data_IF_511584049311
#
_entry.id   IF_511584049311
#
_cell.length_a   1.000
_cell.length_b   1.000
_cell.length_c   1.000
_cell.angle_alpha   90.00
_cell.angle_beta   90.00
_cell.angle_gamma   90.00
#
_symmetry.space_group_name_H-M   'P 1'
#
loop_
_entity.id
_entity.type
_entity.pdbx_description
1 polymer ?
#
# COMPACT_ATOMS: atom_id res chain seq x y z
N UNK A 1 16.64 -1.75 24.84
CA UNK A 1 15.80 -1.90 24.58
C UNK A 1 14.53 -0.68 24.55
N UNK A 2 14.26 -0.07 24.22
CA UNK A 2 12.98 1.08 24.47
C UNK A 2 11.28 0.02 24.83
N UNK A 3 10.47 0.41 25.39
CA UNK A 3 9.48 -0.11 25.73
C UNK A 3 8.02 -0.39 24.60
N UNK A 4 8.72 0.46 23.38
CA UNK A 4 8.07 0.32 22.01
C UNK A 4 8.77 -1.25 21.25
N UNK A 5 9.88 -0.83 21.57
CA UNK A 5 10.58 -2.10 21.24
C UNK A 5 10.08 -3.41 21.67
N UNK A 6 10.18 -3.21 22.95
CA UNK A 6 10.03 -4.58 23.47
C UNK A 6 8.35 -5.19 23.16
N UNK A 7 7.31 -4.10 23.37
CA UNK A 7 6.03 -4.66 23.07
C UNK A 7 6.17 -4.92 21.43
N UNK A 8 6.91 -4.51 20.58
CA UNK A 8 6.94 -5.23 19.34
C UNK A 8 7.68 -6.46 19.40
N UNK A 9 8.48 -6.61 20.34
CA UNK A 9 9.00 -7.82 19.87
C UNK A 9 8.57 -9.12 20.76
N UNK A 10 8.15 -8.51 22.07
CA UNK A 10 7.29 -9.76 22.90
C UNK A 10 6.00 -9.76 22.89
N UNK A 11 5.22 -8.70 22.60
CA UNK A 11 3.72 -9.04 21.94
C UNK A 11 3.20 -9.14 20.84
N UNK A 12 3.49 -8.01 19.81
CA UNK A 12 2.75 -7.82 18.59
C UNK A 12 3.37 -8.86 17.49
N UNK A 13 4.89 -9.20 17.91
CA UNK A 13 5.76 -9.95 16.90
C UNK A 13 5.07 -11.34 16.91
N UNK A 14 4.45 -11.65 17.86
CA UNK A 14 4.06 -13.06 18.57
C UNK A 14 2.05 -13.40 17.99
N UNK A 15 1.36 -12.14 17.98
CA UNK A 15 0.48 -12.54 17.56
C UNK A 15 0.30 -13.39 16.40
N UNK A 16 -0.64 -14.36 16.60
CA UNK A 16 -0.68 -15.77 15.14
C UNK A 16 -2.29 -14.96 14.89
N UNK A 17 -3.33 -15.45 13.45
CA UNK A 17 -4.14 -15.47 13.43
C UNK A 17 -4.49 -17.26 13.75
N UNK A 18 -5.66 -17.49 14.11
CA UNK A 18 -6.17 -18.45 14.24
C UNK A 18 -7.53 -18.49 13.61
N UNK A 19 -7.90 -19.30 12.66
CA UNK A 19 -9.13 -19.78 11.92
C UNK A 19 -10.32 -19.75 13.16
N UNK A 20 -11.22 -19.24 13.29
CA UNK A 20 -12.28 -20.07 14.03
C UNK A 20 -12.94 -21.31 13.87
N UNK A 21 -13.03 -22.35 12.66
CA UNK A 21 -13.18 -23.13 12.32
C UNK A 21 -11.92 -24.12 13.02
N UNK A 22 -10.82 -23.88 13.31
CA UNK A 22 -9.79 -24.73 13.51
C UNK A 22 -10.22 -25.68 14.77
N UNK A 23 -9.99 -26.46 15.07
CA UNK A 23 -9.62 -27.68 15.69
C UNK A 23 -9.21 -27.16 17.23
N UNK A 24 -9.45 -27.79 18.76
CA UNK A 24 -9.41 -27.15 20.34
C UNK A 24 -7.17 -27.68 19.96
N UNK A 25 -7.15 -26.15 20.53
CA UNK A 25 -5.50 -26.19 20.25
C UNK A 25 -5.05 -26.29 21.99
N UNK A 26 -4.08 -27.36 22.00
CA UNK A 26 -3.54 -27.57 23.29
C UNK A 26 -2.36 -26.30 23.69
N UNK A 27 -2.53 -25.65 24.76
CA UNK A 27 -1.86 -24.63 25.71
C UNK A 27 -0.76 -25.03 26.62
N UNK A 28 0.14 -24.52 26.71
CA UNK A 28 0.15 -24.14 28.41
C UNK A 28 -0.32 -23.05 29.20
N UNK A 29 -0.96 -22.28 28.90
CA UNK A 29 -1.73 -20.95 29.29
C UNK A 29 -2.88 -20.18 28.39
N UNK A 30 -3.66 -19.74 29.12
CA UNK A 30 -4.32 -19.01 28.23
C UNK A 30 -5.01 -17.53 29.15
N UNK A 31 -4.03 -16.55 28.68
CA UNK A 31 -4.41 -15.46 29.14
C UNK A 31 -5.16 -14.60 28.56
N UNK A 32 -6.24 -13.76 29.19
CA UNK A 32 -7.15 -13.09 28.29
C UNK A 32 -8.20 -13.63 27.50
N UNK A 33 -8.06 -14.69 27.79
CA UNK A 33 -8.70 -15.66 26.80
C UNK A 33 -9.80 -16.73 27.49
N UNK A 34 -10.77 -17.91 27.01
CA UNK A 34 -10.70 -18.72 27.75
C UNK A 34 -10.50 -20.32 27.24
N UNK A 35 -10.02 -21.10 28.37
CA UNK A 35 -9.92 -22.20 28.73
C UNK A 35 -10.47 -23.16 29.28
N UNK A 36 -10.56 -24.63 28.56
CA UNK A 36 -11.14 -25.40 29.52
C UNK A 36 -10.09 -26.51 30.08
N UNK A 37 -10.51 -27.04 31.41
CA UNK A 37 -9.78 -28.26 32.30
C UNK A 37 -11.11 -28.82 32.96
N UNK A 38 -10.52 -30.22 33.37
CA UNK A 38 -10.74 -30.99 34.28
C UNK A 38 -10.99 -30.28 35.84
N UNK A 39 -12.18 -30.16 36.40
CA UNK A 39 -12.45 -29.19 37.36
C UNK A 39 -11.31 -30.61 38.79
N UNK A 40 -11.54 -31.85 38.52
CA UNK A 40 -10.31 -32.53 39.72
C UNK A 40 -8.95 -32.47 39.50
N UNK A 41 -8.39 -31.68 38.29
CA UNK A 41 -6.77 -30.85 37.85
C UNK A 41 -6.84 -29.84 38.24
N UNK A 42 -7.74 -29.25 38.69
CA UNK A 42 -7.52 -27.44 39.10
C UNK A 42 -8.07 -27.55 40.76
N UNK A 43 -8.46 -28.14 41.76
CA UNK A 43 -8.96 -28.59 42.85
C UNK A 43 -7.61 -28.34 43.56
N UNK A 44 -6.38 -29.10 43.07
CA UNK A 44 -5.68 -29.09 44.23
C UNK A 44 -3.93 -28.19 43.49
N UNK A 45 -4.89 -26.77 42.81
CA UNK A 45 -3.91 -25.79 42.35
C UNK A 45 -4.00 -25.47 43.18
N UNK A 46 -2.66 -24.06 43.31
CA UNK A 46 -2.70 -23.31 43.56
C UNK A 46 -2.39 -21.70 42.99
N UNK A 47 -2.75 -21.04 43.46
CA UNK A 47 -2.19 -19.09 42.53
C UNK A 47 -0.70 -18.75 43.89
N UNK A 48 0.10 -19.23 43.28
CA UNK A 48 1.19 -18.28 43.80
C UNK A 48 2.33 -17.73 43.13
N UNK A 49 2.48 -16.44 43.71
CA UNK A 49 3.21 -15.29 43.13
C UNK A 49 4.39 -15.25 43.45
N UNK A 50 5.39 -16.76 43.36
CA UNK A 50 6.51 -17.29 43.28
C UNK A 50 6.96 -18.43 42.73
N UNK A 51 8.18 -18.22 41.86
CA UNK A 51 9.02 -19.31 41.15
C UNK A 51 9.65 -20.35 42.42
N UNK A 52 10.15 -21.31 41.43
CA UNK A 52 11.24 -22.24 41.87
C UNK A 52 12.24 -21.89 42.94
N UNK A 53 12.80 -20.65 41.80
CA UNK A 53 13.94 -20.07 43.31
C UNK A 53 13.60 -18.73 44.06
N UNK A 54 12.04 -19.04 44.06
CA UNK A 54 11.29 -18.27 45.30
C UNK A 54 11.29 -16.75 44.79
N UNK A 55 11.55 -15.87 43.87
CA UNK A 55 11.55 -14.78 42.63
C UNK A 55 10.33 -14.89 42.67
N UNK A 56 9.66 -12.80 42.43
CA UNK A 56 8.28 -12.76 42.11
C UNK A 56 8.14 -13.10 41.26
N UNK A 57 6.74 -13.58 40.52
CA UNK A 57 6.07 -14.00 39.59
C UNK A 57 4.64 -13.62 39.60
N UNK A 58 4.06 -13.71 38.31
CA UNK A 58 2.77 -13.47 38.07
C UNK A 58 1.95 -14.64 38.78
N UNK A 59 0.73 -14.94 39.64
CA UNK A 59 0.09 -16.50 40.43
C UNK A 59 -0.14 -17.09 39.51
N UNK A 60 -0.57 -16.60 38.22
CA UNK A 60 -1.20 -17.41 37.01
C UNK A 60 -0.55 -18.37 36.52
N UNK A 61 0.73 -18.13 36.57
CA UNK A 61 1.94 -18.85 36.00
C UNK A 61 1.90 -20.31 36.75
N UNK A 62 1.99 -20.15 37.70
CA UNK A 62 2.31 -21.38 38.75
C UNK A 62 0.56 -22.07 39.04
N UNK A 63 -0.48 -21.59 38.58
CA UNK A 63 -1.55 -22.23 38.99
C UNK A 63 -1.63 -23.20 37.19
N UNK A 64 -1.14 -22.50 36.14
CA UNK A 64 -1.67 -23.17 35.12
C UNK A 64 -0.55 -24.00 34.55
N UNK A 65 1.00 -23.72 35.15
CA UNK A 65 1.88 -25.14 35.40
C UNK A 65 1.37 -26.32 35.72
N UNK A 66 1.04 -26.12 37.04
CA UNK A 66 0.09 -27.32 37.87
C UNK A 66 -1.16 -27.85 37.20
N UNK A 67 -1.81 -27.28 36.70
CA UNK A 67 -3.18 -27.81 35.77
C UNK A 67 -2.30 -28.38 34.64
N UNK A 68 -1.25 -27.70 33.53
CA UNK A 68 -0.64 -28.59 32.71
C UNK A 68 0.02 -29.98 32.79
N UNK A 69 0.58 -29.82 34.13
CA UNK A 69 0.98 -31.76 34.79
C UNK A 69 -0.02 -32.69 34.56
N UNK A 70 -1.34 -32.21 34.98
CA UNK A 70 -2.43 -32.92 35.31
C UNK A 70 -2.89 -33.25 34.17
N UNK A 71 -3.12 -32.92 33.00
CA UNK A 71 -3.89 -32.79 31.90
C UNK A 71 -3.96 -31.28 31.03
N UNK A 72 -3.99 -31.63 29.53
CA UNK A 72 -3.81 -30.87 28.61
C UNK A 72 -4.96 -29.85 29.09
N UNK A 73 -4.48 -28.95 29.01
CA UNK A 73 -5.30 -27.18 28.52
C UNK A 73 -5.83 -26.86 27.35
N UNK A 74 -7.10 -26.12 26.83
CA UNK A 74 -7.07 -26.08 25.75
C UNK A 74 -7.93 -24.90 25.23
N UNK A 75 -7.69 -24.58 24.51
CA UNK A 75 -8.05 -23.17 23.62
C UNK A 75 -8.87 -23.98 22.45
N UNK A 76 -10.47 -23.57 22.34
CA UNK A 76 -11.37 -23.44 21.36
C UNK A 76 -11.20 -22.26 20.21
N UNK A 77 -10.71 -22.06 19.48
CA UNK A 77 -11.00 -20.66 18.66
C UNK A 77 -12.03 -20.60 18.22
N UNK A 78 -13.03 -20.89 18.03
CA UNK A 78 -14.77 -20.53 18.08
C UNK A 78 -14.98 -20.06 19.22
N UNK A 79 -14.46 -20.12 20.38
CA UNK A 79 -15.08 -19.83 21.65
C UNK A 79 -13.95 -18.36 22.32
N UNK A 80 -14.04 -17.33 21.66
CA UNK A 80 -13.88 -15.75 21.16
C UNK A 80 -14.18 -14.97 22.20
N UNK A 81 -12.90 -14.57 22.75
CA UNK A 81 -13.06 -13.32 24.21
C UNK A 81 -12.43 -11.78 23.50
N UNK A 82 -13.63 -10.74 23.56
CA UNK A 82 -13.09 -9.53 23.17
C UNK A 82 -11.65 -9.06 23.63
N UNK A 83 -10.26 -9.32 23.04
CA UNK A 83 -9.32 -8.36 23.94
C UNK A 83 -9.48 -6.60 24.09
N UNK A 84 -9.00 -6.13 25.06
CA UNK A 84 -8.83 -4.72 24.80
C UNK A 84 -7.98 -4.27 23.13
N UNK A 85 -7.91 -3.02 22.75
CA UNK A 85 -7.13 -2.82 21.61
C UNK A 85 -6.14 -2.35 21.34
N UNK A 86 -4.96 -1.97 23.21
CA UNK A 86 -4.12 -2.27 23.54
C UNK A 86 -3.40 -3.24 23.42
N UNK A 87 -3.85 -4.19 23.24
CA UNK A 87 -3.19 -5.86 23.39
C UNK A 87 -3.34 -6.52 22.13
N UNK A 88 -3.65 -5.75 21.43
CA UNK A 88 -3.62 -5.56 19.84
C UNK A 88 -2.48 -5.31 18.80
N UNK A 89 -1.59 -6.07 18.31
CA UNK A 89 -0.90 -5.51 17.17
C UNK A 89 -2.19 -4.82 16.11
N UNK A 90 -1.90 -3.09 15.68
CA UNK A 90 -2.54 -2.52 14.70
C UNK A 90 -3.02 -3.00 13.64
N UNK A 91 -2.34 -4.20 13.67
CA UNK A 91 -2.90 -4.94 12.46
C UNK A 91 -4.33 -6.17 12.56
N UNK A 92 -4.65 -6.19 13.77
CA UNK A 92 -5.43 -6.85 14.04
C UNK A 92 -6.70 -6.18 15.04
N UNK A 93 -6.48 -4.56 15.11
CA UNK A 93 -7.61 -3.80 15.43
C UNK A 93 -8.81 -3.51 15.01
N UNK A 94 -10.31 -3.32 15.21
CA UNK A 94 -11.23 -3.73 14.31
C UNK A 94 -10.97 -1.51 13.77
N UNK A 95 -10.70 -2.08 12.60
CA UNK A 95 -11.13 -0.86 11.53
C UNK A 95 -12.27 0.05 11.86
N UNK A 96 -12.89 0.94 12.97
CA UNK A 96 -13.94 1.13 13.20
C UNK A 96 -14.32 2.26 12.07
N UNK A 97 -15.13 2.43 11.87
CA UNK A 97 -16.04 2.59 10.22
C UNK A 97 -15.51 1.99 9.06
N UNK A 98 -14.96 1.25 8.76
CA UNK A 98 -14.43 0.63 7.75
C UNK A 98 -16.13 -0.10 6.79
N UNK A 99 -16.13 0.31 5.58
CA UNK A 99 -16.74 0.04 4.59
C UNK A 99 -16.47 -1.28 3.70
N UNK A 100 -17.15 -2.33 3.06
CA UNK A 100 -16.67 -2.84 1.94
C UNK A 100 -16.90 -1.92 0.50
N UNK A 101 -15.44 -1.91 0.22
CA UNK A 101 -15.43 -1.24 -1.48
C UNK A 101 -15.46 -2.60 -2.70
N UNK A 102 -16.47 -2.52 -3.21
CA UNK A 102 -16.28 -3.69 -4.53
C UNK A 102 -15.33 -3.08 -5.65
N UNK A 103 -14.83 -4.22 -5.93
CA UNK A 103 -14.28 -3.85 -7.72
C UNK A 103 -14.39 -4.95 -8.15
N UNK A 104 -14.12 -4.24 -9.52
CA UNK A 104 -14.77 -5.40 -10.71
C UNK A 104 -14.00 -4.78 -11.77
N UNK A 105 -13.03 -6.30 -12.83
CA UNK A 105 -12.61 -6.20 -13.95
C UNK A 105 -13.43 -7.04 -14.38
N UNK A 106 -13.98 -7.16 -15.91
CA UNK A 106 -14.42 -8.21 -16.54
C UNK A 106 -15.46 -8.78 -15.56
N UNK A 107 -14.65 -9.99 -15.97
CA UNK A 107 -15.65 -11.24 -15.17
C UNK A 107 -15.51 -11.40 -13.69
N UNK A 108 -13.98 -10.63 -12.97
CA UNK A 108 -13.51 -10.52 -11.82
C UNK A 108 -14.24 -10.32 -10.97
N UNK A 109 -14.36 -10.18 -9.77
CA UNK A 109 -14.29 -8.75 -8.35
C UNK A 109 -14.06 -9.18 -7.28
N UNK A 110 -13.53 -8.43 -6.75
CA UNK A 110 -13.19 -9.06 -4.68
C UNK A 110 -13.58 -7.63 -4.19
N UNK A 111 -13.63 -7.52 -3.02
CA UNK A 111 -14.19 -6.23 -1.83
C UNK A 111 -13.07 -6.42 -0.58
N UNK A 112 -12.51 -5.31 -1.07
CA UNK A 112 -11.62 -5.02 0.13
C UNK A 112 -12.40 -3.97 1.29
N UNK A 113 -11.69 -4.05 2.02
CA UNK A 113 -12.07 -3.01 3.41
C UNK A 113 -11.42 -2.02 3.24
N UNK A 114 -12.26 -0.56 2.85
CA UNK A 114 -11.68 0.56 2.96
C UNK A 114 -12.36 1.61 3.80
N UNK A 115 -12.02 2.81 4.16
CA UNK A 115 -12.34 3.58 4.78
C UNK A 115 -13.55 4.39 4.10
N UNK A 116 -14.76 4.82 5.46
CA UNK A 116 -16.14 5.19 4.67
C UNK A 116 -16.16 6.16 3.66
N UNK A 117 -14.87 7.09 3.49
CA UNK A 117 -14.66 7.92 2.61
C UNK A 117 -14.59 8.07 1.38
N UNK A 118 -13.50 6.83 1.33
CA UNK A 118 -13.09 6.37 -0.14
C UNK A 118 -13.97 6.28 -0.83
N UNK A 119 -13.69 6.26 -2.40
CA UNK A 119 -14.58 7.27 -3.61
C UNK A 119 -14.62 6.53 -4.61
N UNK A 120 -13.62 5.53 -5.15
CA UNK A 120 -13.47 5.00 -6.09
C UNK A 120 -14.47 3.95 -7.09
N UNK A 121 -14.90 3.31 -6.19
CA UNK A 121 -16.50 3.08 -6.57
C UNK A 121 -17.12 3.04 -7.24
N UNK A 122 -17.38 4.81 -6.33
CA UNK A 122 -18.23 5.58 -7.33
C UNK A 122 -17.82 6.30 -8.41
N UNK A 123 -16.60 6.76 -8.51
CA UNK A 123 -16.03 6.85 -9.29
C UNK A 123 -15.91 6.19 -10.64
N UNK A 124 -15.89 4.78 -10.22
CA UNK A 124 -15.66 4.02 -11.53
C UNK A 124 -16.99 3.53 -12.50
N UNK A 125 -18.11 3.94 -11.50
CA UNK A 125 -19.25 3.71 -11.58
C UNK A 125 -19.26 5.03 -12.77
N UNK A 126 -19.05 6.09 -12.21
CA UNK A 126 -19.22 7.40 -13.09
C UNK A 126 -18.44 7.85 -14.24
N UNK A 127 -17.42 7.27 -14.18
CA UNK A 127 -16.44 7.47 -15.12
C UNK A 127 -16.23 6.40 -15.49
N UNK A 128 -16.45 5.48 -16.93
CA UNK A 128 -16.42 4.03 -17.19
C UNK A 128 -14.90 3.86 -17.38
N UNK A 129 -13.95 4.50 -17.73
CA UNK A 129 -12.51 4.35 -18.05
C UNK A 129 -11.20 4.73 -16.69
N UNK A 130 -12.02 4.98 -15.64
CA UNK A 130 -11.36 5.80 -14.59
C UNK A 130 -10.58 3.94 -13.82
N UNK A 131 -9.26 4.36 -13.62
CA UNK A 131 -8.47 3.55 -13.02
C UNK A 131 -8.25 1.98 -14.31
N UNK A 132 -9.01 1.89 -15.36
CA UNK A 132 -9.05 0.86 -16.39
C UNK A 132 -7.32 0.72 -17.13
N UNK A 133 -6.97 1.73 -17.24
CA UNK A 133 -5.55 1.82 -18.25
C UNK A 133 -4.30 1.24 -17.36
N UNK A 134 -3.79 1.56 -16.70
CA UNK A 134 -3.08 0.80 -15.82
C UNK A 134 -3.72 -0.98 -15.72
N UNK A 135 -4.46 -1.45 -15.00
CA UNK A 135 -4.80 -2.75 -14.77
C UNK A 135 -4.26 -3.34 -16.00
N UNK A 136 -4.72 -2.61 -17.04
CA UNK A 136 -4.39 -3.23 -18.70
C UNK A 136 -2.71 -3.52 -18.79
N UNK A 137 -2.11 -1.90 -18.82
CA UNK A 137 -1.12 -2.24 -18.89
C UNK A 137 -0.08 -2.86 -18.20
N UNK A 138 -0.52 -3.22 -16.56
CA UNK A 138 0.19 -4.11 -15.74
C UNK A 138 0.22 -5.17 -16.20
N UNK A 139 -0.70 -5.96 -16.71
CA UNK A 139 -1.23 -7.30 -17.75
C UNK A 139 -0.51 -7.13 -18.93
N UNK A 140 0.17 -6.55 -19.85
CA UNK A 140 0.95 -6.76 -20.83
C UNK A 140 2.26 -6.78 -20.66
N UNK A 141 2.60 -5.94 -19.66
CA UNK A 141 3.95 -5.71 -18.68
C UNK A 141 4.28 -7.06 -18.26
N UNK A 142 3.26 -8.40 -17.69
CA UNK A 142 3.33 -8.92 -16.90
C UNK A 142 3.75 -10.51 -18.56
N UNK A 143 3.02 -10.30 -18.89
CA UNK A 143 3.66 -11.50 -20.04
C UNK A 143 4.86 -11.24 -21.22
N UNK A 144 5.06 -9.74 -20.66
CA UNK A 144 6.49 -9.59 -21.57
C UNK A 144 7.63 -9.77 -20.71
N UNK A 145 7.03 -9.57 -19.18
CA UNK A 145 8.51 -9.96 -18.35
C UNK A 145 7.95 -10.24 -17.04
N UNK A 146 7.68 -11.77 -16.87
CA UNK A 146 6.79 -12.59 -15.73
C UNK A 146 7.89 -12.65 -14.64
N UNK A 147 9.28 -12.92 -15.06
CA UNK A 147 9.96 -12.67 -13.70
C UNK A 147 10.08 -11.44 -13.14
N UNK A 148 9.93 -10.21 -13.53
CA UNK A 148 9.95 -9.13 -13.11
C UNK A 148 8.59 -8.54 -11.99
N UNK A 149 9.37 -7.63 -11.08
CA UNK A 149 8.10 -7.42 -10.16
C UNK A 149 7.55 -6.00 -10.75
N UNK A 150 6.58 -5.68 -9.94
CA UNK A 150 6.02 -4.81 -10.12
C UNK A 150 6.13 -3.73 -8.34
N UNK A 151 6.45 -2.25 -8.61
CA UNK A 151 6.73 -1.52 -7.70
C UNK A 151 5.50 -0.48 -7.85
N UNK A 152 4.21 -0.15 -6.78
CA UNK A 152 3.31 0.31 -6.72
C UNK A 152 3.97 1.18 -5.57
N UNK A 153 3.83 3.12 -5.76
CA UNK A 153 3.95 3.66 -4.53
C UNK A 153 2.96 4.49 -4.24
N UNK A 154 2.42 4.56 -3.22
CA UNK A 154 0.66 5.07 -2.75
C UNK A 154 -0.15 3.75 -3.07
N UNK A 155 0.27 2.88 -2.47
CA UNK A 155 -0.52 1.72 -2.56
C UNK A 155 -2.01 2.19 -1.88
N UNK A 156 -1.95 2.67 -1.10
CA UNK A 156 -3.23 3.49 -0.23
C UNK A 156 -3.85 1.76 0.46
N UNK A 157 -4.92 1.09 0.30
CA UNK A 157 -5.64 0.68 0.75
C UNK A 157 -5.70 -1.04 -0.25
N UNK A 158 -4.58 -0.72 -1.07
CA UNK A 158 -4.48 -1.99 -2.06
C UNK A 158 -5.47 -1.88 -3.24
N UNK A 159 -6.11 -0.85 -3.77
CA UNK A 159 -7.09 -1.12 -4.72
C UNK A 159 -6.41 -0.59 -5.72
N UNK A 160 -5.31 -0.76 -6.10
CA UNK A 160 -4.66 -0.72 -7.44
C UNK A 160 -4.38 -1.67 -7.43
N UNK A 161 -3.39 -2.80 -6.58
CA UNK A 161 -2.97 -4.19 -6.37
C UNK A 161 -4.23 -4.72 -6.93
N UNK A 162 -5.36 -4.86 -6.24
CA UNK A 162 -6.31 -5.67 -6.74
C UNK A 162 -7.15 -5.55 -8.20
N UNK A 163 -6.98 -4.62 -8.25
CA UNK A 163 -7.39 -4.08 -10.09
C UNK A 163 -6.41 -4.88 -10.66
N UNK A 164 -5.09 -4.98 -10.73
CA UNK A 164 -3.94 -5.31 -11.25
C UNK A 164 -3.89 -6.51 -11.28
N UNK A 165 -4.35 -7.33 -9.92
CA UNK A 165 -4.72 -8.79 -10.01
C UNK A 165 -5.99 -9.15 -10.77
N UNK A 166 -6.94 -8.39 -10.99
CA UNK A 166 -7.81 -9.08 -11.26
C UNK A 166 -8.05 -8.71 -13.01
N UNK A 167 -7.16 -7.91 -13.70
CA UNK A 167 -7.19 -7.93 -15.15
C UNK A 167 -5.79 -9.06 -15.45
N UNK A 168 -5.39 -9.80 -14.90
CA UNK A 168 -4.77 -11.13 -14.57
C UNK A 168 -3.17 -10.79 -14.82
N UNK A 169 -2.33 -9.45 -13.80
CA UNK A 169 -1.74 -9.63 -13.91
C UNK A 169 -0.60 -10.38 -12.70
N UNK A 170 0.18 -11.43 -12.73
CA UNK A 170 0.33 -12.32 -11.79
C UNK A 170 1.85 -12.08 -11.40
N UNK A 171 2.62 -10.40 -11.67
CA UNK A 171 3.94 -10.24 -11.02
C UNK A 171 4.10 -10.23 -9.38
N UNK A 172 4.99 -10.43 -8.69
CA UNK A 172 5.60 -10.14 -7.65
C UNK A 172 5.06 -8.42 -8.19
N UNK A 173 4.60 -7.68 -6.43
CA UNK A 173 4.19 -6.74 -6.05
C UNK A 173 4.98 -6.28 -4.82
N UNK A 174 5.59 -5.24 -4.81
CA UNK A 174 6.30 -4.22 -4.07
C UNK A 174 5.40 -3.04 -3.51
N UNK A 175 4.98 -3.05 -2.85
CA UNK A 175 3.86 -2.19 -2.42
C UNK A 175 3.75 -0.87 -1.25
N UNK A 176 4.54 0.38 -1.81
CA UNK A 176 4.62 0.86 -0.65
C UNK A 176 3.61 2.21 -0.14
N UNK A 177 3.06 2.75 1.19
CA UNK A 177 1.92 2.88 1.26
C UNK A 177 2.66 3.89 2.73
N UNK A 178 2.97 5.04 3.13
CA UNK A 178 3.33 5.88 4.44
C UNK A 178 1.93 5.85 5.47
N UNK A 179 1.15 6.48 5.04
CA UNK A 179 -0.12 6.16 5.34
C UNK A 179 -0.11 5.30 6.61
N UNK A 180 -0.36 5.25 7.91
CA UNK A 180 -0.82 4.56 8.83
C UNK A 180 -1.76 4.20 9.11
N UNK A 181 -2.52 4.99 8.69
CA UNK A 181 -4.38 5.25 8.35
C UNK A 181 -4.61 4.08 7.00
N UNK A 182 -3.72 4.22 6.27
CA UNK A 182 -4.11 3.59 4.84
C UNK A 182 -3.25 2.22 4.73
N UNK A 183 -2.14 2.22 5.16
CA UNK A 183 -0.92 0.94 5.47
C UNK A 183 -2.15 0.03 6.22
N UNK A 184 -2.90 0.65 7.28
CA UNK A 184 -3.52 -0.60 7.87
C UNK A 184 -4.72 -1.59 7.75
N UNK A 185 -5.53 -0.35 6.40
CA UNK A 185 -6.60 -0.97 5.60
C UNK A 185 -5.52 -1.97 4.53
N UNK A 186 -4.75 -1.51 4.10
CA UNK A 186 -3.66 -2.67 3.36
C UNK A 186 -3.32 -4.07 3.62
N UNK A 187 -2.84 -3.61 5.20
CA UNK A 187 -2.23 -5.01 5.82
C UNK A 187 -4.04 -6.12 6.28
N UNK A 188 -5.21 -5.48 6.53
CA UNK A 188 -6.19 -6.08 6.51
C UNK A 188 -6.73 -6.80 5.38
N UNK A 189 -6.35 -6.20 4.26
CA UNK A 189 -7.07 -6.03 2.58
C UNK A 189 -5.75 -7.79 2.44
N UNK A 190 -4.43 -7.87 2.81
CA UNK A 190 -4.04 -8.35 2.18
C UNK A 190 -4.03 -9.84 2.80
N UNK A 191 -4.55 -9.77 4.34
CA UNK A 191 -4.29 -11.17 5.31
C UNK A 191 -6.15 -11.82 4.50
N UNK A 192 -7.31 -10.62 4.71
CA UNK A 192 -8.56 -11.13 3.90
C UNK A 192 -8.56 -12.22 2.91
N UNK A 193 -7.95 -11.47 1.90
CA UNK A 193 -7.83 -11.78 0.18
C UNK A 193 -6.64 -12.17 -0.19
N UNK A 194 -6.30 -13.60 0.35
CA UNK A 194 -4.97 -14.16 -0.38
C UNK A 194 -4.64 -14.51 -1.53
N UNK A 195 -6.08 -14.74 -2.03
CA UNK A 195 -6.09 -15.06 -3.52
C UNK A 195 -5.57 -13.56 -4.20
N UNK A 196 -6.01 -12.74 -4.31
CA UNK A 196 -5.29 -11.27 -4.59
C UNK A 196 -3.70 -10.90 -3.97
N UNK A 197 -3.90 -10.97 -3.02
CA UNK A 197 -2.83 -10.69 -2.58
C UNK A 197 -1.47 -11.39 -2.21
N UNK A 198 -1.35 -12.65 -3.06
CA UNK A 198 -0.62 -13.58 -3.47
C UNK A 198 0.51 -12.65 -3.67
N UNK A 199 1.86 -13.14 -3.30
CA UNK A 199 3.20 -12.46 -3.53
C UNK A 199 3.02 -10.54 -4.06
N UNK A 200 2.92 -10.24 -2.50
CA UNK A 200 2.51 -9.14 -2.55
C UNK A 200 3.74 -8.70 -0.90
N UNK A 201 4.67 -7.85 -1.01
CA UNK A 201 5.15 -7.36 -0.19
C UNK A 201 4.92 -6.22 -0.05
N UNK A 202 4.40 -5.82 1.20
CA UNK A 202 3.67 -4.46 1.34
C UNK A 202 5.21 -3.62 3.01
N UNK A 203 5.03 -2.05 2.23
CA UNK A 203 6.21 -1.83 3.05
C UNK A 203 5.96 -0.52 3.84
N UNK A 204 5.94 -0.34 4.74
CA UNK A 204 5.30 1.28 5.42
C UNK A 204 6.63 2.13 5.61
N UNK A 205 6.53 2.85 4.54
CA UNK A 205 7.52 4.17 4.46
C UNK A 205 7.11 5.23 3.17
N UNK A 206 7.80 6.43 2.99
CA UNK A 206 8.10 7.01 2.11
C UNK A 206 9.10 6.79 0.79
N UNK A 207 8.92 7.00 -0.14
CA UNK A 207 9.67 7.08 -1.14
C UNK A 207 10.39 8.29 -1.27
N UNK A 208 11.61 8.66 -1.55
CA UNK A 208 12.10 9.77 -2.16
C UNK A 208 13.47 10.43 -1.12
N UNK A 209 14.19 11.50 -0.97
CA UNK A 209 15.34 11.44 -0.94
C UNK A 209 15.64 10.88 0.63
N UNK A 210 16.53 10.18 1.26
CA UNK A 210 16.78 9.83 2.08
C UNK A 210 17.27 10.68 3.65
N UNK A 211 16.09 10.38 4.34
CA UNK A 211 16.97 11.63 5.84
C UNK A 211 15.99 12.92 5.84
N UNK A 212 15.39 12.76 4.39
CA UNK A 212 13.96 13.91 4.70
C UNK A 212 12.95 13.53 5.82
N UNK A 213 12.79 13.99 6.50
CA UNK A 213 11.59 14.10 7.38
C UNK A 213 9.85 14.76 6.50
N UNK A 214 9.28 14.04 6.80
CA UNK A 214 8.28 13.90 5.71
C UNK A 214 6.62 14.02 6.30
N UNK A 215 5.80 15.20 6.36
CA UNK A 215 4.25 14.64 6.98
C UNK A 215 3.38 14.74 6.56
N UNK A 216 2.37 13.73 7.05
CA UNK A 216 1.40 13.36 5.97
C UNK A 216 -0.20 14.20 6.74
N UNK A 217 -0.92 14.33 5.66
CA UNK A 217 -1.86 15.64 6.00
C UNK A 217 -3.24 14.53 4.89
N UNK A 218 -3.77 14.07 5.70
CA UNK A 218 -4.92 12.70 4.89
C UNK A 218 -6.17 13.60 4.89
N UNK A 219 -6.78 14.09 4.04
CA UNK A 219 -8.11 14.34 3.55
C UNK A 219 -9.13 13.70 2.53
N UNK A 220 -10.40 13.16 2.72
CA UNK A 220 -11.22 12.66 2.00
C UNK A 220 -10.30 11.39 0.89
N UNK A 221 -10.03 10.41 1.67
CA UNK A 221 -9.49 8.93 1.10
C UNK A 221 -8.17 9.06 0.51
N UNK A 222 -7.45 10.33 0.50
CA UNK A 222 -6.09 10.57 0.07
C UNK A 222 -5.54 10.90 1.22
N UNK A 223 -3.70 10.91 1.06
CA UNK A 223 -2.91 11.50 1.96
C UNK A 223 -1.69 12.22 1.43
N UNK A 224 -1.96 13.96 1.58
CA UNK A 224 -0.80 14.25 1.10
C UNK A 224 0.90 14.63 1.56
N UNK A 225 1.69 14.98 1.12
CA UNK A 225 2.84 14.88 1.73
C UNK A 225 3.44 16.27 2.15
N UNK A 226 3.88 16.55 3.02
CA UNK A 226 4.34 18.12 3.26
C UNK A 226 6.00 17.71 3.70
N UNK A 227 7.07 18.82 3.03
CA UNK A 227 7.89 18.99 4.17
C UNK A 227 8.41 19.39 5.37
N UNK A 228 8.47 19.74 6.38
CA UNK A 228 9.04 20.49 6.86
C UNK A 228 10.03 21.31 6.83
N UNK A 229 9.89 22.36 6.94
CA UNK A 229 11.11 23.07 6.74
C UNK A 229 12.24 23.45 8.48
N UNK A 230 11.37 22.99 9.78
CA UNK A 230 12.06 23.64 10.78
C UNK A 230 11.64 22.36 11.43
N UNK A 231 13.07 22.09 12.00
CA UNK A 231 13.10 20.70 13.08
C UNK A 231 13.03 21.21 14.36
N UNK A 232 12.78 22.26 14.89
CA UNK A 232 12.19 22.70 15.75
C UNK A 232 10.90 23.18 16.67
N UNK A 233 10.42 22.24 17.00
CA UNK A 233 9.08 21.93 17.81
C UNK A 233 7.78 21.31 17.43
N UNK A 234 8.40 19.62 17.00
CA UNK A 234 6.67 18.76 17.07
C UNK A 234 7.27 17.44 17.33
N UNK A 235 6.94 17.73 18.94
CA UNK A 235 6.95 16.98 19.85
C UNK A 235 5.56 16.26 19.86
N UNK A 236 5.20 15.62 18.62
CA UNK A 236 4.07 14.77 18.81
C UNK A 236 4.22 12.99 18.41
N UNK A 237 4.07 12.44 19.17
CA UNK A 237 4.40 10.86 19.18
C UNK A 237 4.15 10.18 18.49
N UNK A 238 4.02 10.85 16.99
CA UNK A 238 3.53 9.73 16.00
C UNK A 238 4.46 9.23 15.09
N UNK A 239 5.15 8.24 15.54
CA UNK A 239 6.38 7.64 14.36
C UNK A 239 6.03 7.80 13.06
N UNK A 240 6.85 8.87 12.65
CA UNK A 240 6.72 9.22 11.19
C UNK A 240 7.40 7.95 10.40
N UNK A 241 6.96 7.61 9.53
CA UNK A 241 7.63 6.20 8.35
C UNK A 241 8.96 6.62 8.03
N UNK A 242 9.95 6.29 7.92
CA UNK A 242 11.30 6.28 7.16
C UNK A 242 11.13 6.72 5.33
N UNK A 243 11.82 7.40 4.99
CA UNK A 243 11.74 7.84 3.62
C UNK A 243 13.52 6.44 2.94
N UNK A 244 13.17 6.01 1.99
CA UNK A 244 13.49 5.17 1.12
C UNK A 244 13.78 5.63 -0.28
N UNK A 245 15.23 5.14 -0.64
CA UNK A 245 15.17 5.20 -1.73
C UNK A 245 15.02 3.80 -2.33
N UNK A 246 14.54 3.77 -3.95
CA UNK A 246 14.03 2.23 -4.42
C UNK A 246 15.48 1.22 -4.80
N UNK A 247 16.40 1.68 -4.86
CA UNK A 247 17.98 1.35 -4.78
C UNK A 247 18.36 0.41 -3.76
N UNK A 248 17.80 1.22 -2.28
CA UNK A 248 17.51 0.28 -0.90
C UNK A 248 15.88 -0.82 -0.85
N UNK A 249 15.69 -0.42 -1.70
CA UNK A 249 13.95 -1.25 -1.57
C UNK A 249 14.33 -2.24 -2.11
N UNK A 250 14.70 -2.76 -3.43
CA UNK A 250 15.21 -3.63 -4.54
C UNK A 250 15.94 -4.09 -4.93
N UNK A 251 16.55 -5.42 -5.33
CA UNK A 251 17.61 -5.71 -6.04
C UNK A 251 16.61 -6.01 -7.45
N UNK A 252 15.73 -6.57 -7.22
CA UNK A 252 14.82 -7.37 -8.26
C UNK A 252 15.09 -6.85 -9.42
N UNK A 253 14.74 -7.24 -10.72
CA UNK A 253 14.77 -6.83 -11.90
C UNK A 253 13.08 -5.92 -12.13
N UNK A 254 12.96 -4.63 -12.71
CA UNK A 254 11.63 -4.15 -12.13
C UNK A 254 10.89 -3.81 -13.58
N UNK A 255 9.27 -4.36 -13.43
CA UNK A 255 9.10 -4.30 -15.07
C UNK A 255 8.18 -2.90 -15.38
N UNK A 256 7.40 -2.44 -14.35
CA UNK A 256 6.72 -1.35 -14.01
C UNK A 256 6.95 -0.89 -13.03
N UNK A 257 7.08 0.59 -12.66
CA UNK A 257 6.90 1.51 -11.55
C UNK A 257 4.97 2.18 -11.90
N UNK A 258 4.46 2.25 -11.01
CA UNK A 258 3.43 3.65 -10.49
C UNK A 258 3.85 3.89 -9.46
N UNK A 259 3.44 5.55 -9.26
CA UNK A 259 3.65 6.63 -8.72
C UNK A 259 2.31 7.23 -8.51
N UNK A 260 1.46 7.33 -6.76
CA UNK A 260 0.55 8.26 -6.80
C UNK A 260 0.61 8.56 -6.00
N UNK A 261 1.11 9.47 -5.68
CA UNK A 261 2.00 10.22 -4.37
C UNK A 261 1.29 11.95 -3.63
N UNK A 262 0.05 12.07 -4.25
CA UNK A 262 -1.03 13.20 -4.34
C UNK A 262 0.00 14.38 -4.02
N UNK A 263 0.41 14.25 -5.89
CA UNK A 263 1.87 15.52 -6.47
C UNK A 263 3.38 15.44 -5.36
N UNK A 264 3.70 14.47 -4.98
CA UNK A 264 4.82 14.32 -4.65
C UNK A 264 5.54 13.62 -5.72
N UNK A 265 5.35 13.21 -6.66
CA UNK A 265 5.24 12.16 -8.09
C UNK A 265 6.80 12.56 -8.35
N UNK A 266 6.73 13.59 -9.09
CA UNK A 266 8.43 14.29 -9.68
C UNK A 266 9.33 14.13 -8.56
N UNK A 267 9.49 14.51 -7.59
CA UNK A 267 10.48 14.16 -6.74
C UNK A 267 10.85 12.51 -6.31
N UNK A 268 9.75 11.94 -6.38
CA UNK A 268 9.83 10.69 -6.20
C UNK A 268 11.01 9.94 -7.66
N UNK A 269 10.35 10.80 -8.62
CA UNK A 269 11.11 10.37 -9.67
C UNK A 269 12.43 10.89 -10.01
N UNK A 270 12.25 11.74 -9.62
CA UNK A 270 14.32 12.83 -9.76
C UNK A 270 14.98 12.06 -9.29
N UNK A 271 14.64 11.60 -7.25
CA UNK A 271 15.39 11.19 -6.76
C UNK A 271 15.91 9.36 -6.68
N UNK A 272 15.20 8.80 -7.91
CA UNK A 272 15.46 7.63 -8.29
C UNK A 272 15.66 7.20 -9.86
N UNK A 273 16.19 8.16 -10.47
CA UNK A 273 16.97 8.33 -11.97
C UNK A 273 17.57 7.21 -11.72
N UNK A 274 18.56 7.01 -11.10
CA UNK A 274 19.97 6.01 -10.89
C UNK A 274 19.36 4.85 -10.90
N UNK A 275 18.00 4.23 -10.40
CA UNK A 275 17.56 2.81 -10.70
C UNK A 275 16.18 2.85 -11.68
N UNK A 276 16.11 4.10 -11.79
CA UNK A 276 14.81 4.20 -13.29
C UNK A 276 16.29 3.51 -14.77
N UNK A 277 16.94 4.07 -14.54
CA UNK A 277 18.07 4.13 -15.85
C UNK A 277 18.76 3.17 -15.70
N UNK A 278 19.31 1.81 -14.00
CA UNK A 278 19.32 0.87 -14.22
C UNK A 278 18.32 -0.39 -14.75
N UNK A 279 17.27 0.02 -14.27
CA UNK A 279 16.02 -1.31 -14.57
C UNK A 279 15.12 -1.01 -15.58
N UNK A 280 15.23 0.18 -16.23
CA UNK A 280 14.47 0.73 -17.35
C UNK A 280 12.76 0.07 -17.43
N UNK A 281 12.36 0.31 -16.20
CA UNK A 281 10.83 -0.42 -15.93
C UNK A 281 10.01 0.76 -17.46
N UNK A 282 8.52 0.07 -17.54
CA UNK A 282 7.77 0.69 -17.79
C UNK A 282 7.09 2.07 -16.18
N UNK A 283 7.25 3.24 -16.65
CA UNK A 283 6.67 4.20 -15.90
C UNK A 283 4.94 4.30 -15.68
N UNK A 284 4.07 4.22 -14.92
CA UNK A 284 3.08 5.27 -14.67
C UNK A 284 2.63 6.19 -13.59
N UNK A 285 2.58 7.41 -13.81
CA UNK A 285 3.42 8.52 -13.59
C UNK A 285 1.80 9.41 -13.01
N UNK A 286 1.21 9.53 -11.86
CA UNK A 286 0.11 10.66 -11.94
C UNK A 286 0.88 12.13 -11.63
N UNK A 287 0.67 12.95 -12.67
CA UNK A 287 1.02 14.17 -12.40
C UNK A 287 0.30 15.64 -11.66
N UNK A 288 -0.23 15.11 -10.61
CA UNK A 288 -0.70 16.25 -9.86
C UNK A 288 0.43 17.31 -9.28
N UNK A 289 0.01 18.41 -9.52
CA UNK A 289 0.82 19.61 -8.96
C UNK A 289 0.61 20.01 -7.47
N UNK A 290 -0.36 19.60 -6.47
CA UNK A 290 -0.93 19.24 -5.37
C UNK A 290 -1.65 20.94 -4.97
N UNK A 291 -0.94 21.35 -3.98
CA UNK A 291 -0.60 22.63 -3.81
C UNK A 291 0.59 23.38 -3.91
N UNK A 292 1.77 22.71 -4.96
CA UNK A 292 2.86 22.83 -4.64
C UNK A 292 3.47 23.47 -6.11
N UNK A 293 4.12 24.28 -6.66
CA UNK A 293 4.58 24.76 -8.11
C UNK A 293 5.73 23.75 -8.22
N UNK A 294 5.53 22.56 -8.84
CA UNK A 294 6.42 21.52 -8.95
C UNK A 294 7.05 22.13 -10.83
N UNK A 295 6.10 22.72 -11.76
CA UNK A 295 6.37 22.12 -12.73
C UNK A 295 7.91 22.51 -13.01
N UNK A 296 8.73 23.19 -12.56
CA UNK A 296 10.29 23.45 -13.07
C UNK A 296 10.78 22.02 -13.02
N UNK A 297 10.26 21.36 -11.59
CA UNK A 297 10.60 19.82 -11.31
C UNK A 297 10.04 18.32 -12.22
N UNK A 298 8.96 18.67 -12.84
CA UNK A 298 8.65 18.38 -14.01
C UNK A 298 9.14 18.33 -14.98
N UNK A 299 10.24 19.67 -15.59
CA UNK A 299 10.40 20.21 -16.94
C UNK A 299 12.02 18.59 -16.65
N UNK A 300 12.72 18.87 -15.75
CA UNK A 300 13.86 18.44 -15.32
C UNK A 300 13.56 16.84 -15.22
N UNK A 301 12.66 16.02 -14.58
CA UNK A 301 12.24 14.95 -14.47
C UNK A 301 11.74 14.31 -16.06
N UNK A 302 11.15 14.89 -17.13
CA UNK A 302 10.81 14.50 -18.28
C UNK A 302 11.47 14.63 -19.22
N UNK A 303 12.64 15.59 -18.97
CA UNK A 303 14.26 15.95 -20.01
C UNK A 303 14.83 15.03 -19.81
N UNK A 304 15.17 14.07 -18.24
CA UNK A 304 15.60 13.22 -17.85
C UNK A 304 15.09 11.68 -18.26
N UNK A 305 14.01 11.94 -18.64
CA UNK A 305 12.87 10.53 -19.16
C UNK A 305 13.30 10.24 -20.63
N UNK A 306 13.08 11.53 -21.28
CA UNK A 306 13.30 11.13 -22.52
C UNK A 306 14.06 10.52 -23.33
N UNK A 307 15.66 10.78 -22.37
CA UNK A 307 16.64 9.59 -22.84
C UNK A 307 16.68 8.28 -22.58
N UNK A 308 15.64 8.06 -21.98
CA UNK A 308 15.69 6.37 -21.62
C UNK A 308 14.40 5.57 -22.14
N UNK A 309 12.89 6.88 -22.09
CA UNK A 309 11.51 6.30 -22.10
C UNK A 309 11.15 7.08 -23.41
N UNK A 310 11.91 6.42 -24.63
CA UNK A 310 11.31 7.17 -25.97
C UNK A 310 9.39 7.15 -26.24
N UNK A 311 9.20 6.32 -25.95
CA UNK A 311 7.46 6.54 -25.65
C UNK A 311 6.90 6.68 -24.96
N UNK A 312 5.62 7.53 -25.20
CA UNK A 312 4.88 7.89 -23.90
C UNK A 312 3.31 7.65 -24.52
N UNK A 313 2.49 7.94 -23.36
CA UNK A 313 1.08 7.83 -23.76
C UNK A 313 0.34 8.97 -22.40
N UNK A 314 -0.17 9.81 -22.66
CA UNK A 314 -0.95 11.35 -22.30
C UNK A 314 -1.99 11.01 -22.01
N UNK A 315 -2.69 10.20 -20.62
CA UNK A 315 -4.16 10.18 -20.25
C UNK A 315 -4.68 11.31 -19.42
N UNK A 316 -5.69 11.94 -19.65
CA UNK A 316 -6.38 12.85 -18.12
C UNK A 316 -6.85 11.80 -17.05
N UNK A 317 -7.38 12.44 -15.81
CA UNK A 317 -7.31 11.81 -14.91
C UNK A 317 -9.15 10.58 -14.97
N UNK A 318 -9.40 10.78 -16.07
CA UNK A 318 -10.77 9.91 -16.36
C UNK A 318 -9.97 8.89 -17.08
N UNK A 319 -8.61 8.78 -17.56
CA UNK A 319 -8.46 7.54 -18.44
C UNK A 319 -8.66 7.89 -19.96
N UNK A 320 -8.63 8.72 -20.19
CA UNK A 320 -9.03 9.28 -21.81
C UNK A 320 -7.83 9.80 -22.47
N UNK A 321 -7.41 8.90 -23.56
CA UNK A 321 -6.12 9.32 -24.36
C UNK A 321 -6.04 10.91 -24.69
N UNK A 322 -5.39 11.51 -24.41
CA UNK A 322 -5.29 13.12 -24.97
C UNK A 322 -4.09 12.75 -25.74
N UNK A 323 -3.08 12.16 -25.86
CA UNK A 323 -2.00 11.73 -26.52
C UNK A 323 -1.02 10.96 -26.51
N UNK A 324 -0.39 10.47 -27.57
CA UNK A 324 0.89 9.20 -27.55
C UNK A 324 1.58 9.58 -28.52
N UNK A 325 3.11 8.50 -28.87
CA UNK A 325 3.48 9.32 -29.69
C UNK A 325 5.40 9.04 -29.67
N UNK A 326 6.52 9.70 -30.13
CA UNK A 326 8.10 9.55 -29.68
C UNK A 326 7.85 10.74 -28.21
N UNK A 327 8.21 10.59 -27.22
CA UNK A 327 8.05 11.18 -25.81
C UNK A 327 9.01 12.48 -25.95
N UNK A 328 9.65 12.21 -26.88
CA UNK A 328 10.28 13.64 -27.18
C UNK A 328 9.64 15.08 -27.70
N UNK A 329 8.95 14.70 -28.41
CA UNK A 329 7.92 15.65 -29.62
C UNK A 329 6.69 16.01 -28.30
N UNK A 330 6.29 15.32 -27.32
CA UNK A 330 5.20 15.29 -26.20
C UNK A 330 5.76 16.51 -25.04
N UNK A 331 7.15 16.66 -24.69
CA UNK A 331 7.61 17.18 -23.59
C UNK A 331 6.68 18.30 -23.66
N UNK A 332 6.67 19.53 -24.48
CA UNK A 332 6.10 20.55 -24.36
C UNK A 332 4.65 20.41 -24.42
N UNK A 333 3.74 19.58 -25.19
CA UNK A 333 2.39 19.64 -24.32
C UNK A 333 2.17 19.31 -23.11
N UNK A 334 2.99 18.45 -22.52
CA UNK A 334 2.54 17.44 -21.17
C UNK A 334 2.96 18.77 -20.33
N UNK A 335 3.75 19.43 -20.61
CA UNK A 335 4.03 20.44 -19.41
C UNK A 335 2.86 22.02 -19.79
N UNK A 336 2.60 22.29 -20.69
CA UNK A 336 1.51 22.78 -21.04
C UNK A 336 -0.18 22.18 -20.49
N UNK A 337 0.15 21.14 -20.24
CA UNK A 337 -1.32 20.40 -19.83
C UNK A 337 -1.23 19.99 -18.20
N UNK A 338 0.51 19.79 -17.77
CA UNK A 338 0.34 19.99 -16.27
C UNK A 338 0.05 21.85 -15.83
N UNK A 339 0.84 22.45 -16.25
CA UNK A 339 0.38 24.03 -16.06
C UNK A 339 -1.24 24.50 -16.74
N UNK A 340 -1.86 23.76 -17.56
CA UNK A 340 -3.60 23.92 -17.33
C UNK A 340 -3.93 23.18 -16.19
N UNK A 341 -3.50 21.80 -15.71
CA UNK A 341 -3.94 21.13 -14.73
C UNK A 341 -3.92 22.39 -13.56
N UNK A 342 -3.27 22.66 -13.50
CA UNK A 342 -2.91 23.33 -12.20
C UNK A 342 -3.90 24.80 -12.04
N UNK A 343 -3.82 25.57 -13.19
CA UNK A 343 -4.57 26.91 -13.13
C UNK A 343 -5.70 26.61 -13.13
N UNK A 344 -6.31 25.70 -13.23
CA UNK A 344 -7.85 24.96 -13.41
C UNK A 344 -8.46 24.60 -12.21
N UNK A 345 -7.45 23.77 -11.26
CA UNK A 345 -7.52 23.49 -10.12
C UNK A 345 -7.91 24.91 -9.04
N UNK A 346 -6.82 26.39 -9.10
CA UNK A 346 -6.58 27.23 -8.51
C UNK A 346 -8.03 28.14 -8.86
N UNK A 347 -8.68 27.74 -10.17
CA UNK A 347 -9.38 28.82 -10.55
C UNK A 347 -11.50 28.31 -9.67
N UNK A 348 -11.49 29.37 -8.99
CA UNK A 348 -13.30 29.41 -8.24
C UNK A 348 -14.25 29.59 -9.42
N UNK A 349 -14.05 29.64 -10.64
CA UNK A 349 -15.19 29.92 -11.43
C UNK A 349 -16.02 29.10 -12.56
N UNK A 350 -15.08 27.72 -12.06
CA UNK A 350 -15.89 26.42 -12.84
C UNK A 350 -15.65 25.03 -12.43
N UNK A 351 -15.69 24.35 -13.12
CA UNK A 351 -15.95 22.56 -12.49
C UNK A 351 -14.12 22.26 -13.54
N UNK A 352 -13.03 22.20 -13.40
CA UNK A 352 -12.30 21.47 -13.89
C UNK A 352 -12.59 20.02 -14.72
N UNK A 353 -12.20 20.50 -16.13
CA UNK A 353 -12.20 19.09 -17.11
C UNK A 353 -11.33 18.00 -17.13
N UNK A 354 -9.58 18.89 -16.76
CA UNK A 354 -8.60 17.87 -16.02
C UNK A 354 -8.04 18.34 -14.82
N UNK A 355 -8.26 17.36 -13.94
CA UNK A 355 -7.48 17.67 -12.77
C UNK A 355 -6.25 17.00 -12.73
N UNK A 356 -5.57 16.03 -13.22
CA UNK A 356 -4.37 15.91 -13.43
C UNK A 356 -3.92 15.46 -14.59
N UNK A 357 -3.06 14.60 -15.02
CA UNK A 357 -2.59 13.51 -15.91
C UNK A 357 -1.95 12.30 -15.56
N UNK A 358 -2.51 11.29 -16.63
CA UNK A 358 -1.60 9.94 -16.10
C UNK A 358 -0.80 10.07 -17.35
N UNK A 359 0.83 9.60 -16.85
CA UNK A 359 1.75 9.33 -17.98
C UNK A 359 2.12 8.27 -17.78
N UNK A 360 1.84 7.48 -19.34
CA UNK A 360 2.57 5.87 -19.05
C UNK A 360 4.15 5.95 -20.26
N UNK A 361 4.76 6.07 -19.79
CA UNK A 361 6.24 5.78 -20.55
C UNK A 361 7.01 4.58 -20.72
N UNK A 362 7.72 4.40 -21.85
CA UNK A 362 8.04 3.07 -22.12
C UNK A 362 9.34 3.26 -22.41
N UNK A 363 10.58 2.60 -22.01
CA UNK A 363 11.79 2.43 -22.40
C UNK A 363 11.97 1.20 -24.08
N UNK A 364 12.81 1.02 -24.47
CA UNK A 364 12.55 0.89 -25.94
C UNK A 364 12.79 -0.55 -26.04
N UNK A 365 13.03 -1.00 -24.35
CA UNK A 365 12.86 -2.68 -24.70
C UNK A 365 11.48 -3.38 -24.35
N UNK A 366 10.44 -2.40 -23.97
CA UNK A 366 8.98 -2.55 -24.14
C UNK A 366 8.14 -1.93 -24.95
N UNK A 367 8.77 -1.57 -26.29
CA UNK A 367 8.53 -0.84 -27.38
C UNK A 367 6.99 -2.07 -28.12
N UNK A 368 7.04 -2.90 -27.85
CA UNK A 368 6.17 -3.99 -28.55
C UNK A 368 4.98 -3.84 -27.28
N UNK A 369 5.22 -3.67 -25.74
CA UNK A 369 4.47 -3.62 -24.67
C UNK A 369 3.45 -2.15 -25.41
N UNK A 370 4.23 -1.00 -25.86
CA UNK A 370 3.48 -0.17 -26.42
C UNK A 370 3.04 0.00 -27.32
N UNK A 371 3.23 -1.28 -28.61
CA UNK A 371 2.53 -1.29 -29.63
C UNK A 371 1.33 -1.66 -29.15
N UNK A 372 0.80 -3.23 -28.58
CA UNK A 372 -0.17 -3.63 -27.99
C UNK A 372 -0.79 -2.65 -27.19
N UNK A 373 -0.35 -2.12 -26.42
CA UNK A 373 -0.73 -1.28 -25.34
C UNK A 373 -1.73 -0.16 -26.07
N UNK A 374 -1.26 0.94 -27.14
CA UNK A 374 -1.91 1.58 -27.69
C UNK A 374 -3.07 1.30 -28.75
N UNK A 375 -2.72 -0.21 -29.55
CA UNK A 375 -3.67 -0.92 -30.26
C UNK A 375 -5.02 -0.52 -29.90
N UNK A 376 -4.89 -1.48 -28.65
CA UNK A 376 -6.29 -1.60 -28.18
C UNK A 376 -7.14 -0.26 -27.58
N UNK A 377 -6.12 0.82 -27.07
CA UNK A 377 -7.14 2.24 -27.29
C UNK A 377 -7.91 2.67 -28.24
N UNK A 378 -9.42 2.78 -28.02
CA UNK A 378 -10.37 2.96 -28.74
C UNK A 378 -10.34 4.14 -29.78
N UNK A 379 -9.81 5.53 -28.71
CA UNK A 379 -9.48 6.57 -29.22
C UNK A 379 -7.74 6.67 -30.00
N UNK A 380 -6.95 5.63 -29.48
CA UNK A 380 -5.79 5.95 -30.90
C UNK A 380 -6.17 5.34 -32.51
N UNK A 381 -7.67 4.81 -32.19
CA UNK A 381 -8.01 4.72 -33.60
C UNK A 381 -8.66 5.52 -34.23
N UNK A 382 -8.98 6.40 -33.83
CA UNK A 382 -9.76 7.55 -34.11
C UNK A 382 -9.13 8.75 -35.13
#
# INVERSE_FOLDING_TARGET
MTSDQAIERYIYSRQIPISTGHAPIPVQSAFGGLAIYRLASALPCDYLGLDADGLETCEHVSFNTKIAERGPLYIYPSLRNRAPQEHLSAKWQPLEDARELKLKDNTRECRLLAPRDHQLDIYREQYPLYDRRLPFLSRLAYLAAPDKCIIDIGANIGDSIALLRLAGCESHIIAIEPSRSYFTYLEANQLALPEIFHDVEIIQAFVGPPGQHLHLTESRGTATVRVLKNSEHIMQKEECPQTVSLDTLTNRPVSLIKTDTDGYDATVISTNLSFIRKHLPILWVETDTGKYDNLHEWSHVLSDLLATHPFICVFDNFGFLINYGPAIDKQQLVLDLIQYSRRTKLSASGEPRIYYLDLALFPAQYADVYSKFTAELAEANL
#
